data_IF_763554525827
#
_entry.id   IF_763554525827
#
_cell.length_a   1.000
_cell.length_b   1.000
_cell.length_c   1.000
_cell.angle_alpha   90.00
_cell.angle_beta   90.00
_cell.angle_gamma   90.00
#
_symmetry.space_group_name_H-M   'P 1'
#
loop_
_entity.id
_entity.type
_entity.pdbx_description
1 polymer ?
#
# COMPACT_ATOMS: atom_id res chain seq x y z
N UNK A 1 -37.61 -52.25 22.21
CA UNK A 1 -37.26 -51.75 24.04
C UNK A 1 -36.32 -51.38 24.18
N UNK A 2 -36.10 -50.24 25.05
CA UNK A 2 -34.91 -49.56 25.67
C UNK A 2 -33.58 -48.93 24.22
N UNK A 3 -34.45 -47.74 23.99
CA UNK A 3 -33.58 -46.70 23.29
C UNK A 3 -32.96 -46.27 24.22
N UNK A 4 -31.54 -46.13 24.55
CA UNK A 4 -31.22 -45.48 25.91
C UNK A 4 -30.38 -44.36 24.89
N UNK A 5 -31.23 -43.21 24.79
CA UNK A 5 -30.85 -42.14 24.04
C UNK A 5 -29.93 -41.40 24.59
N UNK A 6 -29.88 -41.18 25.94
CA UNK A 6 -28.77 -41.03 27.03
C UNK A 6 -27.51 -41.42 26.14
N UNK A 7 -27.09 -42.63 26.36
CA UNK A 7 -26.34 -43.66 26.10
C UNK A 7 -25.84 -43.15 23.98
N UNK A 8 -26.79 -42.88 23.19
CA UNK A 8 -26.35 -42.47 21.96
C UNK A 8 -26.00 -41.27 21.70
N UNK A 9 -26.72 -40.01 22.40
CA UNK A 9 -26.08 -38.91 22.68
C UNK A 9 -24.26 -39.15 23.33
N UNK A 10 -24.18 -39.47 23.99
CA UNK A 10 -22.93 -39.56 25.02
C UNK A 10 -22.08 -40.47 23.55
N UNK A 11 -22.72 -41.53 23.08
CA UNK A 11 -21.67 -42.16 22.15
C UNK A 11 -21.30 -41.08 21.01
N UNK A 12 -22.19 -39.89 20.33
CA UNK A 12 -21.86 -39.34 18.95
C UNK A 12 -20.55 -38.30 19.88
N UNK A 13 -20.31 -37.81 21.07
CA UNK A 13 -19.25 -37.10 21.80
C UNK A 13 -17.93 -37.56 22.47
N UNK A 14 -18.19 -38.71 22.99
CA UNK A 14 -17.19 -39.50 23.40
C UNK A 14 -17.53 -40.93 23.15
N UNK A 15 -17.46 -41.83 22.17
CA UNK A 15 -17.48 -43.22 21.39
C UNK A 15 -16.68 -44.22 22.71
N UNK A 16 -15.53 -43.84 23.34
CA UNK A 16 -14.58 -44.42 23.63
C UNK A 16 -14.95 -44.71 25.27
N UNK A 17 -15.65 -43.39 25.92
CA UNK A 17 -16.12 -43.50 27.66
C UNK A 17 -17.05 -44.26 27.36
N UNK A 18 -18.31 -44.39 26.15
CA UNK A 18 -19.57 -45.34 26.10
C UNK A 18 -19.25 -46.63 26.14
N UNK A 19 -17.72 -46.92 25.12
CA UNK A 19 -17.68 -48.73 25.67
C UNK A 19 -17.31 -48.97 27.04
N UNK A 20 -16.44 -47.66 27.41
CA UNK A 20 -16.60 -48.25 28.98
C UNK A 20 -16.93 -48.68 29.75
N UNK A 21 -18.61 -47.06 29.75
CA UNK A 21 -19.89 -47.36 30.46
C UNK A 21 -20.46 -48.81 30.38
N UNK A 22 -20.65 -49.31 29.03
CA UNK A 22 -21.58 -50.13 28.06
C UNK A 22 -20.72 -51.70 29.00
N UNK A 23 -19.37 -52.16 29.00
CA UNK A 23 -18.33 -53.04 29.65
C UNK A 23 -18.83 -53.11 31.10
N UNK A 24 -19.17 -52.22 31.93
CA UNK A 24 -19.53 -52.48 33.22
C UNK A 24 -20.98 -52.15 33.31
N UNK A 25 -21.85 -52.44 32.45
CA UNK A 25 -23.52 -52.67 32.66
C UNK A 25 -23.74 -53.91 32.21
N UNK A 26 -24.92 -54.41 33.18
CA UNK A 26 -25.89 -55.93 32.79
C UNK A 26 -26.83 -55.52 32.26
N UNK A 27 -27.16 -56.04 31.07
CA UNK A 27 -28.37 -56.37 30.54
C UNK A 27 -28.36 -56.03 28.68
N UNK A 28 -29.48 -56.23 27.91
CA UNK A 28 -29.45 -56.41 26.66
C UNK A 28 -28.18 -55.51 25.94
N UNK A 29 -27.96 -54.09 26.52
CA UNK A 29 -26.77 -53.11 25.84
C UNK A 29 -25.84 -53.41 25.76
N UNK A 30 -25.27 -54.24 26.65
CA UNK A 30 -23.99 -54.74 27.28
C UNK A 30 -23.45 -56.11 26.30
N UNK A 31 -25.03 -56.87 25.85
CA UNK A 31 -24.62 -57.85 25.26
C UNK A 31 -24.61 -57.49 23.54
N UNK A 32 -25.18 -56.48 23.20
CA UNK A 32 -24.86 -55.56 22.25
C UNK A 32 -23.41 -55.34 21.86
N UNK A 33 -23.23 -54.91 22.74
CA UNK A 33 -21.79 -53.96 22.99
C UNK A 33 -20.46 -55.18 22.47
N UNK A 34 -20.45 -56.58 23.42
CA UNK A 34 -19.65 -57.49 22.90
C UNK A 34 -19.85 -58.10 21.70
N UNK A 35 -21.31 -58.42 21.22
CA UNK A 35 -21.01 -59.32 19.91
C UNK A 35 -21.09 -58.35 18.59
N UNK A 36 -20.67 -56.85 18.87
CA UNK A 36 -20.63 -55.75 17.76
C UNK A 36 -19.34 -55.54 18.16
N UNK A 37 -18.26 -56.19 18.78
CA UNK A 37 -16.84 -55.91 18.91
C UNK A 37 -16.77 -54.34 19.52
N UNK A 38 -17.47 -53.43 20.02
CA UNK A 38 -17.05 -52.32 20.59
C UNK A 38 -16.42 -52.30 21.55
N UNK A 39 -16.57 -53.25 22.36
CA UNK A 39 -15.89 -53.33 23.71
C UNK A 39 -14.33 -53.95 23.50
N UNK A 40 -13.99 -54.96 22.56
CA UNK A 40 -12.63 -55.14 21.73
C UNK A 40 -11.72 -53.99 21.27
N UNK A 41 -12.52 -53.42 20.33
CA UNK A 41 -11.82 -52.64 19.42
C UNK A 41 -11.67 -51.24 20.47
N UNK A 42 -12.74 -50.95 21.75
CA UNK A 42 -12.38 -49.90 22.99
C UNK A 42 -11.52 -50.25 23.51
N UNK A 43 -11.17 -51.58 23.84
CA UNK A 43 -9.51 -52.02 24.83
C UNK A 43 -8.32 -51.89 23.80
N UNK A 44 -8.39 -51.83 22.78
CA UNK A 44 -7.41 -51.81 22.25
C UNK A 44 -6.95 -50.00 21.60
N UNK A 45 -7.86 -49.35 21.23
CA UNK A 45 -7.89 -47.57 21.01
C UNK A 45 -7.88 -47.04 22.56
N UNK A 46 -7.51 -48.19 23.69
CA UNK A 46 -7.46 -47.30 25.57
C UNK A 46 -6.02 -47.55 25.49
N UNK A 47 -5.50 -48.55 24.64
CA UNK A 47 -3.87 -48.30 24.76
C UNK A 47 -3.12 -47.49 24.07
N UNK A 48 -3.50 -46.85 23.30
CA UNK A 48 -3.28 -45.65 22.61
C UNK A 48 -3.68 -44.71 22.28
N UNK A 49 -3.19 -44.10 23.31
CA UNK A 49 -3.76 -42.44 23.23
C UNK A 49 -4.16 -41.22 22.36
N UNK A 50 -3.35 -41.82 21.23
CA UNK A 50 -3.13 -41.07 19.92
C UNK A 50 -4.19 -41.18 18.50
N UNK A 51 -4.86 -42.45 19.34
CA UNK A 51 -5.45 -43.03 17.86
C UNK A 51 -6.69 -41.78 16.86
N UNK A 52 -6.94 -40.72 18.03
CA UNK A 52 -8.22 -39.42 17.31
C UNK A 52 -7.27 -38.28 17.65
N UNK A 53 -6.08 -38.36 17.05
CA UNK A 53 -5.39 -36.60 17.59
C UNK A 53 -6.51 -35.91 16.83
N UNK A 54 -6.85 -34.82 17.78
CA UNK A 54 -7.26 -33.19 17.61
C UNK A 54 -6.79 -32.60 16.72
N UNK A 55 -6.87 -32.24 15.53
CA UNK A 55 -5.77 -32.03 14.68
C UNK A 55 -5.94 -30.54 14.15
N UNK A 56 -5.28 -29.20 14.22
CA UNK A 56 -5.98 -28.33 13.34
C UNK A 56 -4.60 -27.59 12.38
N UNK A 57 -5.63 -27.86 11.31
CA UNK A 57 -4.01 -27.59 10.58
C UNK A 57 -5.10 -27.36 8.27
N UNK A 58 -4.22 -26.66 7.35
CA UNK A 58 -5.08 -26.35 6.65
C UNK A 58 -5.11 -27.40 5.49
N UNK A 59 -6.31 -27.64 4.86
CA UNK A 59 -6.34 -29.27 4.45
C UNK A 59 -5.78 -28.92 2.52
N UNK A 60 -4.73 -29.47 2.14
CA UNK A 60 -4.49 -29.25 1.06
C UNK A 60 -4.38 -31.09 0.57
N UNK A 61 -5.59 -31.15 -0.06
CA UNK A 61 -5.89 -32.09 -0.50
C UNK A 61 -6.30 -33.09 0.33
N UNK A 62 -6.18 -34.64 0.16
CA UNK A 62 -6.49 -35.42 1.18
C UNK A 62 -5.78 -35.99 2.41
N UNK A 63 -4.67 -34.99 2.19
CA UNK A 63 -3.36 -35.59 3.09
C UNK A 63 -3.40 -33.80 4.23
N UNK A 64 -2.69 -34.09 5.18
CA UNK A 64 -2.62 -33.26 6.03
C UNK A 64 -1.06 -32.85 6.91
N UNK A 65 -0.54 -32.14 6.87
CA UNK A 65 0.58 -31.39 7.46
C UNK A 65 0.39 -31.43 9.01
N UNK A 66 1.50 -32.77 8.87
CA UNK A 66 1.82 -32.64 10.75
C UNK A 66 3.73 -32.61 10.25
N UNK A 67 3.74 -31.47 11.33
CA UNK A 67 5.61 -31.11 11.74
C UNK A 67 6.35 -31.84 12.66
N UNK A 68 5.85 -32.69 13.31
CA UNK A 68 5.92 -33.73 14.38
C UNK A 68 6.65 -35.33 13.95
N UNK A 69 7.84 -35.70 14.07
CA UNK A 69 8.22 -37.06 13.48
C UNK A 69 8.32 -38.54 14.86
N UNK A 70 7.70 -39.26 14.58
CA UNK A 70 7.22 -39.79 15.62
C UNK A 70 8.63 -41.05 15.79
N UNK A 71 8.99 -41.01 17.31
CA UNK A 71 10.12 -41.49 17.86
C UNK A 71 10.12 -43.13 17.43
N UNK A 72 9.26 -43.62 16.27
CA UNK A 72 9.77 -45.00 15.97
C UNK A 72 9.62 -44.62 14.31
N UNK A 73 10.03 -43.59 13.86
CA UNK A 73 10.02 -42.97 12.56
C UNK A 73 11.44 -43.54 12.15
N UNK A 74 12.06 -44.33 11.18
CA UNK A 74 13.00 -44.13 10.28
C UNK A 74 13.50 -43.76 9.22
N UNK A 75 14.23 -42.83 8.53
CA UNK A 75 14.75 -42.57 7.34
C UNK A 75 14.50 -43.40 6.51
N UNK A 76 13.96 -43.75 5.17
CA UNK A 76 13.87 -44.64 4.49
C UNK A 76 14.57 -43.89 2.89
N UNK A 77 14.16 -42.46 2.42
CA UNK A 77 14.34 -42.24 1.47
C UNK A 77 14.60 -40.74 1.07
N UNK A 78 15.56 -39.85 0.57
CA UNK A 78 15.50 -38.66 0.28
C UNK A 78 15.72 -38.13 -1.30
N UNK A 79 14.27 -37.35 -1.77
CA UNK A 79 13.63 -37.06 -3.14
C UNK A 79 13.99 -36.03 -2.99
N UNK A 80 15.35 -35.54 -4.40
CA UNK A 80 14.85 -34.07 -4.83
C UNK A 80 13.65 -34.27 -5.69
N UNK A 81 13.18 -32.94 -5.25
CA UNK A 81 12.01 -32.26 -6.20
C UNK A 81 12.02 -31.26 -7.20
N UNK A 82 11.17 -31.03 -7.98
CA UNK A 82 11.32 -30.08 -9.47
C UNK A 82 11.66 -29.14 -8.98
N UNK A 83 11.44 -28.68 -7.93
CA UNK A 83 10.98 -27.24 -7.28
C UNK A 83 12.54 -26.61 -6.57
N UNK A 84 13.29 -27.46 -6.38
CA UNK A 84 14.51 -27.61 -5.86
C UNK A 84 14.65 -28.33 -3.95
N UNK A 85 13.14 -28.51 -3.67
CA UNK A 85 12.58 -28.89 -2.26
C UNK A 85 13.31 -29.95 -2.37
N UNK A 86 13.65 -30.77 -0.85
CA UNK A 86 13.96 -32.29 -0.73
C UNK A 86 12.79 -32.50 0.33
N UNK A 87 12.47 -34.15 -0.24
CA UNK A 87 11.01 -34.54 0.67
C UNK A 87 11.95 -35.67 0.96
N UNK A 88 12.07 -35.56 2.21
CA UNK A 88 12.72 -37.16 3.37
C UNK A 88 11.44 -37.63 3.48
N UNK A 89 11.88 -39.15 3.54
CA UNK A 89 10.93 -40.07 3.24
C UNK A 89 10.79 -41.00 4.28
N UNK A 90 9.99 -40.70 5.54
CA UNK A 90 9.81 -41.76 6.92
C UNK A 90 9.19 -42.89 6.80
N UNK A 91 9.77 -44.16 6.87
CA UNK A 91 9.04 -45.31 7.08
C UNK A 91 8.55 -45.68 8.71
N UNK A 92 7.54 -46.02 8.74
CA UNK A 92 6.80 -46.46 9.88
C UNK A 92 6.54 -47.91 10.08
N UNK A 93 6.59 -48.29 11.00
CA UNK A 93 5.83 -49.85 11.18
C UNK A 93 4.33 -49.96 11.22
N UNK A 94 3.89 -50.36 9.81
CA UNK A 94 2.34 -50.93 10.46
C UNK A 94 1.49 -49.38 9.75
N UNK A 95 1.60 -48.40 9.37
CA UNK A 95 1.41 -46.65 8.87
C UNK A 95 1.71 -46.81 7.61
N UNK A 96 1.51 -45.49 7.08
CA UNK A 96 1.94 -44.62 5.57
C UNK A 96 2.80 -43.95 5.93
N UNK A 97 4.18 -44.09 4.72
CA UNK A 97 5.19 -43.36 5.15
C UNK A 97 5.06 -42.12 5.34
N UNK A 98 5.67 -41.31 6.06
CA UNK A 98 5.69 -39.86 6.77
C UNK A 98 6.38 -38.87 5.50
N UNK A 99 6.10 -37.74 4.78
CA UNK A 99 7.08 -36.85 3.93
C UNK A 99 7.21 -35.79 4.61
N UNK A 100 8.11 -35.64 5.25
CA UNK A 100 8.87 -34.42 5.62
C UNK A 100 9.45 -33.53 4.43
N UNK A 101 9.02 -32.56 3.86
CA UNK A 101 9.22 -31.01 3.18
C UNK A 101 10.35 -30.48 3.45
N UNK A 102 11.27 -30.28 3.10
CA UNK A 102 12.16 -29.45 3.20
C UNK A 102 12.54 -28.31 2.24
N UNK A 103 11.62 -26.96 2.28
CA UNK A 103 11.59 -26.02 1.37
C UNK A 103 12.61 -25.62 0.76
N UNK A 104 12.76 -24.95 -0.39
CA UNK A 104 13.75 -24.42 -0.49
C UNK A 104 14.05 -22.93 0.28
N UNK A 105 13.08 -22.60 1.11
CA UNK A 105 12.93 -21.57 1.53
C UNK A 105 13.76 -21.69 2.95
N UNK A 106 13.70 -22.83 3.77
CA UNK A 106 14.30 -23.40 4.60
C UNK A 106 15.83 -24.07 4.56
N UNK A 107 15.94 -23.75 3.23
CA UNK A 107 17.82 -24.49 2.92
C UNK A 107 18.27 -23.13 2.74
N UNK A 108 18.40 -21.99 2.50
CA UNK A 108 19.03 -20.74 2.67
C UNK A 108 19.44 -21.12 4.03
N UNK A 109 20.67 -20.18 3.66
CA UNK A 109 21.56 -19.80 4.68
C UNK A 109 21.10 -18.71 5.65
N UNK A 110 21.58 -18.20 7.03
CA UNK A 110 21.25 -17.04 7.41
C UNK A 110 22.10 -15.97 6.99
N UNK A 111 23.11 -16.19 5.99
CA UNK A 111 23.86 -15.18 5.12
C UNK A 111 23.22 -15.24 3.99
N UNK A 112 22.59 -15.72 3.38
CA UNK A 112 21.97 -15.66 2.54
C UNK A 112 20.37 -14.64 2.61
N UNK A 113 19.72 -15.39 3.42
CA UNK A 113 18.84 -14.80 4.04
C UNK A 113 18.71 -13.20 3.98
N UNK A 114 19.97 -12.91 5.15
CA UNK A 114 20.58 -11.36 5.40
C UNK A 114 20.01 -10.70 4.21
N UNK A 115 21.09 -11.23 3.46
CA UNK A 115 21.29 -10.46 1.69
C UNK A 115 19.78 -10.42 1.13
N UNK A 116 19.04 -11.21 1.07
CA UNK A 116 17.76 -10.77 0.39
C UNK A 116 17.09 -9.76 1.53
N UNK A 117 17.39 -9.92 2.14
CA UNK A 117 16.55 -8.61 3.55
C UNK A 117 17.56 -7.12 3.35
N UNK A 118 18.67 -7.12 3.21
CA UNK A 118 19.16 -5.52 2.52
C UNK A 118 19.09 -5.84 1.37
N UNK A 119 19.04 -6.39 0.29
CA UNK A 119 18.61 -6.58 -1.04
C UNK A 119 17.28 -6.11 -1.40
N UNK A 120 16.66 -6.45 -0.40
CA UNK A 120 14.49 -5.97 -0.97
C UNK A 120 14.89 -4.06 -0.41
N UNK A 121 15.55 -3.63 0.80
CA UNK A 121 15.51 -2.69 1.69
C UNK A 121 16.04 -1.98 0.41
N UNK A 122 16.99 -2.42 -0.32
CA UNK A 122 17.88 -1.20 -1.05
C UNK A 122 17.02 -1.27 -2.26
N UNK A 123 16.68 -1.73 -2.84
CA UNK A 123 15.54 -2.21 -4.08
C UNK A 123 14.83 -0.89 -3.63
N UNK A 124 14.05 -1.22 -2.47
CA UNK A 124 12.72 -0.31 -1.84
C UNK A 124 13.05 1.38 -2.01
N UNK A 125 14.06 1.59 -2.02
CA UNK A 125 14.76 2.83 -0.80
C UNK A 125 15.30 3.33 -2.42
N UNK A 126 15.97 2.94 -3.29
CA UNK A 126 16.47 2.61 -4.57
C UNK A 126 15.50 3.39 -5.53
N UNK A 127 14.51 2.50 -5.72
CA UNK A 127 13.32 2.49 -6.76
C UNK A 127 12.37 4.20 -6.36
N UNK A 128 12.32 4.01 -4.86
CA UNK A 128 11.91 5.35 -4.60
C UNK A 128 12.26 6.65 -4.38
N UNK A 129 13.94 6.70 -4.45
CA UNK A 129 15.03 7.67 -4.95
C UNK A 129 14.47 7.84 -6.30
N UNK A 130 14.96 6.85 -7.24
CA UNK A 130 14.81 7.15 -8.30
C UNK A 130 13.46 7.49 -9.04
N UNK A 131 12.33 7.41 -8.34
CA UNK A 131 11.18 8.02 -8.54
C UNK A 131 10.92 9.27 -8.49
N UNK A 132 11.70 9.81 -7.28
CA UNK A 132 11.87 11.57 -7.14
C UNK A 132 12.73 11.96 -7.70
N UNK A 133 13.73 11.77 -8.29
CA UNK A 133 14.74 12.07 -8.68
C UNK A 133 14.47 12.76 -10.09
N UNK A 134 13.57 11.48 -10.83
CA UNK A 134 13.45 11.57 -12.36
C UNK A 134 12.13 12.44 -12.61
N UNK A 135 11.14 12.21 -11.33
CA UNK A 135 9.89 13.24 -11.85
C UNK A 135 9.98 14.76 -10.79
N UNK A 136 11.14 15.11 -10.14
CA UNK A 136 10.89 16.17 -9.35
C UNK A 136 11.38 17.45 -10.46
N UNK A 137 12.19 17.13 -11.71
CA UNK A 137 11.99 17.82 -12.64
C UNK A 137 10.71 18.52 -13.12
N UNK A 138 10.27 17.51 -13.93
CA UNK A 138 8.33 17.70 -14.32
C UNK A 138 7.43 18.49 -13.08
N UNK A 139 7.42 18.01 -11.63
CA UNK A 139 6.71 18.92 -10.96
C UNK A 139 7.80 20.25 -10.51
N UNK A 140 8.58 20.22 -10.66
CA UNK A 140 9.25 21.92 -10.57
C UNK A 140 8.26 22.32 -11.80
N UNK A 141 8.29 22.30 -12.92
CA UNK A 141 7.34 23.05 -13.93
C UNK A 141 5.95 23.23 -13.64
N UNK A 142 5.41 22.43 -13.32
CA UNK A 142 4.07 21.89 -12.76
C UNK A 142 3.81 23.09 -11.83
N UNK A 143 4.40 23.13 -10.54
CA UNK A 143 4.39 24.02 -9.61
C UNK A 143 4.47 25.41 -10.30
N UNK A 144 5.39 25.72 -10.94
CA UNK A 144 5.15 27.15 -11.81
C UNK A 144 4.45 27.40 -12.35
N UNK A 145 4.01 26.80 -13.18
CA UNK A 145 2.70 27.01 -13.75
C UNK A 145 1.56 27.19 -13.11
N UNK A 146 1.20 26.55 -11.81
CA UNK A 146 0.16 26.97 -10.54
C UNK A 146 0.38 28.23 -9.90
N UNK A 147 1.91 28.33 -9.99
CA UNK A 147 2.10 29.67 -9.38
C UNK A 147 1.81 30.82 -10.18
N UNK A 148 2.74 31.07 -11.24
CA UNK A 148 1.93 31.59 -12.68
C UNK A 148 0.28 31.79 -12.92
N UNK A 149 -0.49 31.05 -12.43
CA UNK A 149 -2.07 30.60 -12.12
C UNK A 149 -2.73 31.24 -11.39
N UNK A 150 -2.34 31.54 -9.86
CA UNK A 150 -2.83 32.05 -8.60
C UNK A 150 -3.39 33.27 -9.06
N UNK A 151 -2.77 34.10 -9.15
CA UNK A 151 -2.82 35.11 -9.11
C UNK A 151 -3.70 36.16 -10.69
N UNK A 152 -4.05 34.64 -11.15
CA UNK A 152 -4.77 35.27 -12.88
C UNK A 152 -6.12 35.95 -12.54
N UNK A 153 -6.93 35.75 -12.24
CA UNK A 153 -8.29 36.22 -11.75
C UNK A 153 -7.67 37.62 -11.19
N UNK A 154 -6.81 37.87 -10.08
CA UNK A 154 -6.03 39.27 -9.59
C UNK A 154 -5.93 40.10 -10.71
N UNK A 155 -5.30 39.76 -11.43
CA UNK A 155 -4.91 40.35 -12.80
C UNK A 155 -5.71 40.72 -13.92
N UNK A 156 -6.83 39.83 -14.24
CA UNK A 156 -7.85 39.96 -14.85
C UNK A 156 -8.96 41.46 -14.37
N UNK A 157 -8.95 41.01 -13.08
CA UNK A 157 -9.77 41.93 -12.46
C UNK A 157 -9.42 43.49 -12.46
N UNK A 158 -7.59 43.63 -12.52
CA UNK A 158 -7.28 44.86 -12.42
C UNK A 158 -7.15 45.64 -13.62
N UNK A 159 -7.02 44.68 -14.97
CA UNK A 159 -7.21 45.12 -16.30
C UNK A 159 -8.64 45.11 -16.48
N UNK A 160 -9.52 44.59 -16.95
CA UNK A 160 -10.65 44.70 -16.80
C UNK A 160 -11.51 45.78 -16.00
N UNK A 161 -11.00 45.96 -15.11
CA UNK A 161 -11.71 47.59 -14.02
C UNK A 161 -11.18 48.81 -14.74
N UNK A 162 -9.69 49.05 -15.53
CA UNK A 162 -9.18 50.28 -15.91
C UNK A 162 -9.64 50.20 -17.67
N UNK A 163 -9.57 48.75 -18.37
CA UNK A 163 -10.00 48.91 -19.25
C UNK A 163 -11.55 49.63 -19.43
N UNK A 164 -12.65 49.14 -18.50
CA UNK A 164 -13.72 49.73 -18.26
C UNK A 164 -13.91 51.40 -18.08
N UNK A 165 -12.90 51.45 -17.32
CA UNK A 165 -12.64 53.34 -17.35
C UNK A 165 -12.17 54.14 -18.08
N UNK A 166 -11.38 53.38 -19.42
CA UNK A 166 -11.33 54.02 -20.36
C UNK A 166 -9.75 53.54 -21.18
N UNK A 167 -8.73 53.20 -19.90
CA UNK A 167 -7.34 52.84 -20.39
C UNK A 167 -7.25 51.63 -21.01
N UNK A 168 -5.97 52.44 -21.86
CA UNK A 168 -5.30 51.17 -23.01
C UNK A 168 -5.43 49.69 -22.55
N UNK A 169 -5.36 48.95 -23.14
CA UNK A 169 -5.19 47.08 -22.33
C UNK A 169 -3.52 47.24 -22.13
N UNK A 170 -2.95 48.04 -23.17
CA UNK A 170 -1.46 48.23 -22.82
C UNK A 170 -0.99 48.40 -21.35
N UNK A 171 -1.20 49.73 -20.83
CA UNK A 171 -1.28 50.64 -19.52
C UNK A 171 -1.97 49.56 -18.86
N UNK A 172 -3.55 48.60 -18.92
CA UNK A 172 -3.63 48.02 -17.77
C UNK A 172 -2.97 47.13 -17.28
N UNK A 173 -2.00 46.45 -19.00
CA UNK A 173 -1.08 45.22 -18.46
C UNK A 173 0.08 45.85 -17.82
N UNK A 174 0.29 46.60 -17.66
CA UNK A 174 1.72 47.39 -17.12
C UNK A 174 1.12 47.64 -15.66
N UNK A 175 0.36 48.05 -15.80
CA UNK A 175 -0.24 47.63 -14.29
C UNK A 175 -0.59 46.76 -13.40
N UNK A 176 -1.01 45.77 -14.16
CA UNK A 176 -1.01 44.59 -13.49
C UNK A 176 0.39 43.92 -13.23
N UNK A 177 1.26 44.10 -13.92
CA UNK A 177 2.50 43.70 -13.71
C UNK A 177 3.07 44.57 -12.08
N UNK A 178 2.58 45.22 -12.28
CA UNK A 178 3.59 46.22 -11.03
C UNK A 178 2.71 46.39 -9.75
N UNK A 179 0.92 45.63 -9.96
CA UNK A 179 0.26 45.11 -8.90
C UNK A 179 -0.07 43.80 -8.14
N UNK A 180 -0.05 42.69 -9.49
CA UNK A 180 -0.55 41.68 -9.29
C UNK A 180 0.83 41.18 -8.56
N UNK A 181 1.01 40.13 -7.51
CA UNK A 181 1.98 39.53 -6.67
C UNK A 181 2.84 38.35 -7.36
N UNK A 182 4.07 38.16 -6.92
CA UNK A 182 4.62 36.29 -7.48
C UNK A 182 4.68 36.52 -8.75
N UNK A 183 4.35 35.04 -9.91
CA UNK A 183 5.51 34.60 -10.67
C UNK A 183 4.07 35.25 -11.83
N UNK A 184 2.43 35.29 -11.03
CA UNK A 184 1.78 36.13 -11.92
C UNK A 184 2.10 37.13 -12.37
N UNK A 185 2.38 38.02 -11.30
CA UNK A 185 2.65 39.79 -11.69
C UNK A 185 4.27 39.79 -12.83
N UNK A 186 4.73 38.93 -12.48
CA UNK A 186 6.28 39.04 -13.15
C UNK A 186 5.79 38.43 -14.74
N UNK A 187 5.10 37.40 -15.27
CA UNK A 187 4.59 37.41 -16.28
C UNK A 187 3.87 38.28 -17.19
N UNK A 188 3.20 39.67 -16.66
CA UNK A 188 2.40 40.48 -16.74
C UNK A 188 3.49 41.38 -17.24
N UNK A 189 4.50 41.71 -16.43
CA UNK A 189 5.80 42.70 -16.24
C UNK A 189 6.37 42.75 -17.55
N UNK A 190 6.82 40.91 -17.29
CA UNK A 190 7.75 40.32 -18.39
C UNK A 190 7.16 40.93 -20.11
N UNK A 191 5.88 40.70 -20.03
CA UNK A 191 5.03 41.34 -21.37
C UNK A 191 4.83 42.94 -21.34
N UNK A 192 4.57 43.44 -20.95
CA UNK A 192 4.92 45.00 -20.65
C UNK A 192 6.14 45.47 -21.16
N UNK A 193 7.17 44.34 -20.26
CA UNK A 193 8.12 45.27 -21.25
C UNK A 193 9.28 44.74 -22.71
N UNK A 194 8.27 43.60 -23.00
CA UNK A 194 8.19 43.08 -24.34
C UNK A 194 7.55 44.16 -25.35
N UNK A 195 6.58 44.38 -24.69
CA UNK A 195 5.70 45.85 -25.38
C UNK A 195 5.90 47.07 -26.23
N UNK A 196 6.92 47.63 -24.34
CA UNK A 196 7.81 48.65 -24.75
C UNK A 196 8.94 48.53 -25.22
N UNK A 197 9.86 47.40 -25.25
CA UNK A 197 11.12 47.62 -25.89
C UNK A 197 10.66 47.05 -27.59
N UNK A 198 9.68 45.87 -27.89
CA UNK A 198 9.53 45.83 -29.35
C UNK A 198 8.56 46.19 -29.89
N UNK A 199 7.71 47.29 -29.67
CA UNK A 199 7.16 47.87 -30.05
C UNK A 199 5.77 46.87 -30.57
N UNK A 200 5.14 46.15 -29.88
CA UNK A 200 4.14 45.07 -30.26
C UNK A 200 3.58 45.25 -29.18
N UNK A 201 1.87 44.39 -30.06
CA UNK A 201 0.88 44.74 -29.32
C UNK A 201 0.73 43.15 -28.26
N UNK A 202 -0.46 43.61 -27.54
CA UNK A 202 -0.65 42.43 -26.43
C UNK A 202 -0.71 41.13 -26.59
N UNK A 203 -1.29 40.38 -27.81
CA UNK A 203 -1.40 38.82 -28.37
C UNK A 203 0.27 38.73 -28.32
N UNK A 204 1.29 39.58 -29.61
CA UNK A 204 2.70 39.18 -29.46
C UNK A 204 3.72 39.07 -28.17
N UNK A 205 3.43 39.89 -27.12
CA UNK A 205 3.66 39.96 -25.86
C UNK A 205 3.86 38.94 -24.94
N UNK A 206 2.42 38.14 -25.27
CA UNK A 206 2.24 37.18 -24.21
C UNK A 206 2.62 35.84 -24.85
N UNK A 207 2.20 35.60 -26.48
CA UNK A 207 1.98 34.73 -27.36
C UNK A 207 2.38 34.80 -28.25
N UNK A 208 3.31 35.51 -28.51
CA UNK A 208 4.23 35.48 -29.42
C UNK A 208 5.51 34.59 -29.33
N UNK A 209 6.47 34.72 -30.45
CA UNK A 209 7.71 33.74 -30.28
C UNK A 209 8.80 34.00 -29.26
N UNK A 210 8.96 35.12 -28.80
CA UNK A 210 9.50 35.42 -27.36
C UNK A 210 8.24 36.55 -26.13
N UNK A 211 7.23 35.84 -26.54
CA UNK A 211 6.54 36.42 -25.52
C UNK A 211 6.53 35.74 -23.70
N UNK A 212 5.97 36.06 -23.03
CA UNK A 212 6.18 36.12 -21.70
C UNK A 212 5.38 34.38 -20.92
N UNK A 213 4.67 34.24 -22.21
CA UNK A 213 3.79 32.98 -22.06
C UNK A 213 4.93 31.31 -22.34
N UNK A 214 5.62 31.82 -23.24
CA UNK A 214 6.58 31.04 -24.10
C UNK A 214 6.53 29.39 -23.33
N UNK A 215 7.15 29.59 -21.98
CA UNK A 215 7.39 28.17 -21.04
C UNK A 215 6.38 28.08 -19.85
N UNK A 216 5.21 29.32 -20.20
CA UNK A 216 4.12 28.33 -19.49
C UNK A 216 2.94 27.39 -20.38
N UNK A 217 3.48 26.51 -19.93
CA UNK A 217 2.38 25.27 -20.82
C UNK A 217 1.02 25.40 -19.93
N UNK A 218 0.17 26.51 -20.10
CA UNK A 218 -1.18 26.02 -19.12
C UNK A 218 -1.89 27.18 -20.62
N UNK A 219 -3.61 26.12 -20.88
CA UNK A 219 -4.26 26.53 -21.60
C UNK A 219 -5.22 27.81 -20.81
N UNK A 220 -4.73 27.62 -19.56
CA UNK A 220 -6.16 28.84 -18.70
C UNK A 220 -4.70 30.31 -19.25
N UNK A 221 -3.70 30.00 -18.78
CA UNK A 221 -2.90 31.69 -19.10
C UNK A 221 -3.09 31.97 -20.64
N UNK A 222 -2.69 31.20 -21.68
CA UNK A 222 -2.75 31.60 -22.82
C UNK A 222 -4.23 31.62 -23.00
N UNK A 223 -5.45 31.26 -22.67
CA UNK A 223 -6.65 31.78 -23.16
C UNK A 223 -6.93 32.98 -22.42
N UNK A 224 -6.68 33.60 -21.20
CA UNK A 224 -6.52 34.80 -20.52
C UNK A 224 -5.74 35.81 -21.60
N UNK A 225 -4.49 35.25 -22.01
CA UNK A 225 -3.83 36.44 -22.39
C UNK A 225 -4.33 36.71 -24.46
N UNK A 226 -5.21 35.68 -25.07
CA UNK A 226 -5.90 35.44 -26.04
C UNK A 226 -6.83 36.58 -25.84
N UNK A 227 -7.67 36.43 -24.70
CA UNK A 227 -8.95 37.41 -24.08
C UNK A 227 -8.19 38.54 -24.23
N UNK A 228 -7.16 39.19 -23.58
CA UNK A 228 -6.96 40.40 -23.42
C UNK A 228 -6.30 40.87 -24.90
N UNK A 229 -5.64 40.10 -25.75
CA UNK A 229 -5.38 40.40 -26.85
C UNK A 229 -6.53 40.82 -27.78
N UNK A 230 -7.31 40.29 -27.69
CA UNK A 230 -9.01 40.66 -28.19
C UNK A 230 -9.26 41.62 -27.84
N UNK A 231 -9.38 42.08 -26.17
CA UNK A 231 -9.77 43.38 -25.90
C UNK A 231 -8.76 44.60 -26.01
N UNK A 232 -8.12 44.32 -26.68
CA UNK A 232 -6.63 45.19 -26.86
C UNK A 232 -7.30 46.23 -28.28
N UNK A 233 -7.80 45.02 -29.37
CA UNK A 233 -8.35 45.55 -30.14
C UNK A 233 -9.70 46.73 -30.36
N UNK A 234 -10.34 45.77 -29.17
CA UNK A 234 -11.89 46.61 -29.10
C UNK A 234 -12.17 47.83 -28.22
N UNK A 235 -10.65 48.23 -27.07
CA UNK A 235 -10.77 48.99 -26.49
C UNK A 235 -12.00 49.04 -25.09
N UNK A 236 -12.19 50.04 -24.87
CA UNK A 236 -13.58 50.28 -23.90
C UNK A 236 -14.62 49.20 -23.48
N UNK A 237 -15.45 48.86 -24.63
CA UNK A 237 -16.23 48.11 -24.44
C UNK A 237 -15.76 46.66 -23.56
N UNK A 238 -14.60 46.08 -23.86
CA UNK A 238 -14.18 45.09 -23.46
C UNK A 238 -14.01 44.55 -22.17
N UNK A 239 -13.63 45.90 -21.23
CA UNK A 239 -13.42 45.73 -19.56
C UNK A 239 -14.37 45.22 -18.56
N UNK A 240 -15.92 45.49 -19.43
CA UNK A 240 -16.89 44.55 -18.72
C UNK A 240 -16.76 43.24 -18.55
N UNK A 241 -16.57 42.55 -19.92
CA UNK A 241 -16.49 41.30 -20.55
C UNK A 241 -14.88 40.75 -20.28
N UNK A 242 -13.99 41.57 -19.63
CA UNK A 242 -12.54 40.86 -19.29
C UNK A 242 -12.99 40.82 -17.60
N UNK A 243 -13.83 42.02 -16.86
CA UNK A 243 -14.36 41.32 -15.56
C UNK A 243 -15.18 40.50 -15.38
N UNK A 244 -16.21 39.97 -16.16
CA UNK A 244 -17.15 38.88 -15.82
C UNK A 244 -16.04 37.88 -16.17
N UNK A 245 -15.03 37.88 -16.87
CA UNK A 245 -14.41 36.59 -17.17
C UNK A 245 -13.40 36.17 -15.85
N UNK A 246 -13.30 37.57 -15.41
CA UNK A 246 -12.62 37.22 -13.59
C UNK A 246 -13.64 36.29 -12.45
N UNK A 247 -14.86 36.96 -12.89
CA UNK A 247 -15.77 36.37 -11.67
C UNK A 247 -15.85 35.19 -12.11
N UNK A 248 -15.86 34.70 -13.33
CA UNK A 248 -16.34 32.93 -13.99
C UNK A 248 -15.09 32.38 -13.84
N UNK A 249 -13.74 32.79 -13.75
CA UNK A 249 -12.64 32.02 -13.19
C UNK A 249 -12.71 32.18 -11.62
N UNK A 250 -12.99 33.02 -10.67
CA UNK A 250 -12.97 32.88 -9.19
C UNK A 250 -14.24 31.78 -8.46
N UNK A 251 -15.55 31.64 -9.60
CA UNK A 251 -16.50 30.66 -9.33
C UNK A 251 -15.82 29.22 -9.65
N UNK A 252 -15.26 29.43 -10.98
CA UNK A 252 -14.55 27.86 -11.31
C UNK A 252 -13.73 27.30 -10.11
N UNK A 253 -12.41 28.53 -9.52
CA UNK A 253 -11.30 28.03 -8.50
C UNK A 253 -12.17 27.24 -7.24
N UNK A 254 -13.06 28.58 -7.11
CA UNK A 254 -14.10 28.60 -5.95
C UNK A 254 -14.67 26.73 -5.86
N UNK A 255 -15.03 26.23 -7.15
CA UNK A 255 -15.51 24.81 -6.92
C UNK A 255 -14.35 23.66 -7.59
N UNK A 256 -13.17 24.44 -7.89
CA UNK A 256 -12.41 23.07 -7.97
C UNK A 256 -11.96 22.93 -6.41
N UNK A 257 -11.31 24.06 -5.71
CA UNK A 257 -10.72 24.30 -4.47
C UNK A 257 -12.00 23.50 -3.35
N UNK A 258 -13.06 23.66 -3.25
CA UNK A 258 -14.10 23.01 -2.71
C UNK A 258 -13.76 21.17 -2.99
N UNK A 259 -14.14 20.60 -4.12
CA UNK A 259 -14.02 19.54 -4.86
C UNK A 259 -12.75 19.21 -4.37
N UNK A 260 -11.49 19.67 -4.06
CA UNK A 260 -10.35 18.66 -4.06
C UNK A 260 -10.36 19.25 -2.05
N UNK A 261 -10.78 19.71 -1.72
CA UNK A 261 -10.83 19.70 0.35
C UNK A 261 -12.05 18.71 0.91
N UNK A 262 -12.69 18.09 -0.39
CA UNK A 262 -13.66 17.20 -0.27
C UNK A 262 -13.18 15.50 -0.23
N UNK A 263 -12.53 15.90 -1.55
CA UNK A 263 -11.80 14.26 -1.84
C UNK A 263 -10.55 14.06 -0.86
N UNK A 264 -9.94 15.50 -0.16
CA UNK A 264 -8.64 15.32 0.41
C UNK A 264 -9.20 14.59 1.90
N UNK A 265 -10.53 15.03 2.56
CA UNK A 265 -11.22 14.53 3.44
C UNK A 265 -10.95 12.81 3.64
N UNK A 266 -11.66 12.35 2.25
CA UNK A 266 -11.88 11.22 1.71
C UNK A 266 -10.26 10.48 1.81
N UNK A 267 -9.56 10.87 1.00
CA UNK A 267 -8.30 10.23 0.59
C UNK A 267 -7.27 10.16 1.45
N UNK A 268 -6.92 11.32 2.36
CA UNK A 268 -5.89 11.14 3.06
C UNK A 268 -5.71 10.54 4.32
N UNK A 269 -7.18 9.60 4.74
CA UNK A 269 -6.70 8.58 5.74
C UNK A 269 -5.85 7.15 4.19
N UNK A 270 -6.02 7.21 3.38
CA UNK A 270 -5.30 6.43 2.67
C UNK A 270 -4.29 6.63 2.42
N UNK A 271 -3.72 8.17 2.07
CA UNK A 271 -1.70 8.70 2.15
C UNK A 271 -1.36 8.34 3.62
N UNK A 272 -1.60 8.59 4.58
CA UNK A 272 -1.47 8.58 5.87
C UNK A 272 -1.31 6.84 6.12
N UNK A 273 -2.29 5.98 6.16
CA UNK A 273 -2.30 4.66 5.88
C UNK A 273 -1.13 3.87 5.19
N UNK A 274 -0.87 3.70 3.89
CA UNK A 274 0.75 3.82 2.93
C UNK A 274 1.48 4.29 3.40
N UNK A 275 1.44 5.46 3.73
CA UNK A 275 2.71 6.26 4.39
C UNK A 275 3.35 6.10 5.71
N UNK A 276 2.44 6.08 6.64
CA UNK A 276 2.90 5.96 8.30
C UNK A 276 2.34 4.81 8.90
N UNK A 277 1.19 4.37 8.89
CA UNK A 277 0.46 3.40 9.30
C UNK A 277 1.21 1.99 9.33
N UNK A 278 0.77 1.82 7.77
CA UNK A 278 0.86 0.34 7.28
C UNK A 278 2.29 0.12 7.74
N UNK A 279 3.48 0.83 7.52
CA UNK A 279 4.81 0.41 7.75
C UNK A 279 4.76 0.24 8.96
N UNK A 280 4.27 0.92 9.94
CA UNK A 280 4.75 1.40 11.57
C UNK A 280 3.96 -0.43 11.80
N UNK A 281 2.77 -0.98 11.46
CA UNK A 281 2.19 -1.93 11.97
C UNK A 281 3.22 -2.95 11.20
N UNK A 282 3.51 -2.99 10.26
CA UNK A 282 4.30 -4.30 9.50
C UNK A 282 5.70 -4.28 10.25
N UNK A 283 6.29 -3.08 10.64
CA UNK A 283 7.61 -2.81 11.60
C UNK A 283 7.82 -3.27 12.72
N UNK A 284 6.11 -3.14 13.67
CA UNK A 284 5.70 -3.69 14.99
C UNK A 284 5.54 -5.08 14.55
N UNK A 285 4.86 -5.44 13.86
CA UNK A 285 4.94 -7.15 13.52
C UNK A 285 5.73 -8.09 13.63
N UNK A 286 6.66 -7.60 12.36
CA UNK A 286 7.91 -8.04 12.35
C UNK A 286 8.69 -8.32 13.61
N UNK A 287 9.37 -6.98 13.86
CA UNK A 287 10.07 -7.00 15.43
C UNK A 287 9.63 -7.92 16.67
N UNK A 288 7.89 -8.31 16.58
CA UNK A 288 7.46 -8.79 17.08
C UNK A 288 8.05 -10.12 17.00
N UNK A 289 7.72 -10.50 16.17
CA UNK A 289 8.37 -12.03 15.96
C UNK A 289 9.94 -12.42 15.53
N UNK A 290 10.56 -11.54 15.30
CA UNK A 290 12.06 -11.85 15.23
C UNK A 290 12.43 -12.06 16.94
N UNK A 291 11.82 -11.03 17.85
CA UNK A 291 12.19 -11.38 19.29
C UNK A 291 11.67 -12.75 20.12
N UNK A 292 10.21 -13.14 19.51
CA UNK A 292 9.98 -14.48 19.75
C UNK A 292 10.54 -15.86 19.55
N UNK A 293 11.00 -15.32 18.20
CA UNK A 293 12.46 -16.22 17.89
C UNK A 293 14.03 -16.61 18.09
N UNK A 294 14.00 -15.39 19.32
CA UNK A 294 15.18 -15.34 19.75
C UNK A 294 15.66 -16.49 20.88
N UNK A 295 17.22 -16.95 20.77
CA UNK A 295 17.82 -17.67 21.49
C UNK A 295 17.45 -17.90 23.17
N UNK A 296 17.30 -16.72 23.36
CA UNK A 296 17.19 -16.92 25.15
C UNK A 296 15.81 -17.32 25.36
N UNK A 297 14.70 -16.91 24.42
CA UNK A 297 13.54 -17.67 25.33
C UNK A 297 13.15 -18.91 24.31
N UNK A 298 13.78 -19.32 23.37
CA UNK A 298 14.05 -20.77 22.89
C UNK A 298 14.35 -21.75 24.11
N UNK A 299 15.58 -21.27 24.93
CA UNK A 299 16.27 -21.87 25.94
C UNK A 299 15.71 -21.82 26.96
N UNK A 300 14.51 -20.98 27.21
CA UNK A 300 13.47 -21.53 28.57
C UNK A 300 12.82 -22.74 28.66
N UNK A 301 12.56 -23.32 27.34
CA UNK A 301 12.19 -24.30 26.85
C UNK A 301 10.33 -24.12 27.34
N UNK A 302 9.88 -23.21 27.58
CA UNK A 302 8.28 -23.04 27.29
C UNK A 302 7.60 -22.80 25.72
N UNK A 303 8.58 -23.11 24.67
CA UNK A 303 7.77 -22.93 23.58
C UNK A 303 8.77 -23.89 22.78
N UNK A 304 8.33 -24.41 21.91
CA UNK A 304 9.10 -25.31 20.21
C UNK A 304 9.13 -24.58 19.76
N UNK A 305 10.78 -24.35 19.02
CA UNK A 305 11.99 -23.56 18.30
C UNK A 305 11.01 -23.61 16.62
N UNK A 306 9.71 -24.16 16.44
CA UNK A 306 9.05 -24.51 15.53
C UNK A 306 8.50 -22.95 14.73
N UNK A 307 8.12 -22.05 15.72
CA UNK A 307 7.44 -20.96 16.08
C UNK A 307 8.23 -19.59 15.58
N UNK A 308 7.85 -19.12 14.36
CA UNK A 308 8.09 -18.60 13.07
C UNK A 308 9.69 -17.66 12.77
N UNK A 309 9.65 -17.99 11.20
CA UNK A 309 10.90 -17.78 10.49
C UNK A 309 10.51 -16.44 10.59
N UNK A 310 10.73 -15.60 11.28
CA UNK A 310 11.04 -14.19 11.73
C UNK A 310 11.54 -13.46 10.12
N UNK A 311 12.38 -13.95 9.42
CA UNK A 311 13.28 -13.63 8.31
C UNK A 311 12.43 -13.55 7.54
N UNK A 312 11.65 -15.03 7.01
CA UNK A 312 10.91 -15.11 5.93
C UNK A 312 9.53 -13.96 5.72
N UNK A 313 9.30 -13.76 7.11
CA UNK A 313 7.81 -12.89 7.27
C UNK A 313 8.03 -11.05 7.22
N UNK A 314 9.72 -10.91 7.57
CA UNK A 314 9.99 -10.10 7.28
C UNK A 314 9.71 -9.56 5.83
N UNK A 315 10.20 -10.53 4.78
CA UNK A 315 10.38 -10.18 3.27
C UNK A 315 9.38 -10.22 2.94
N UNK A 316 8.23 -11.20 3.60
CA UNK A 316 6.93 -10.75 2.56
C UNK A 316 5.93 -9.54 3.22
N UNK A 317 6.33 -9.48 4.38
CA UNK A 317 5.75 -8.17 4.98
C UNK A 317 6.44 -6.79 4.40
N UNK A 318 7.78 -6.78 4.07
CA UNK A 318 8.01 -5.68 3.28
C UNK A 318 7.80 -5.81 2.12
N UNK A 319 7.39 -6.57 1.18
CA UNK A 319 7.14 -6.75 0.10
C UNK A 319 5.92 -6.17 -0.08
N UNK A 320 4.78 -6.61 1.04
CA UNK A 320 3.90 -5.80 0.89
C UNK A 320 3.50 -4.29 1.65
N UNK A 321 4.70 -4.52 1.89
CA UNK A 321 4.21 -2.29 2.30
C UNK A 321 4.66 -2.24 1.30
N UNK A 322 5.85 -2.50 -0.12
CA UNK A 322 6.11 -1.91 -1.38
C UNK A 322 4.67 -1.54 -2.04
N UNK A 323 4.47 -3.08 -2.08
CA UNK A 323 2.93 -3.11 -3.17
C UNK A 323 2.11 -2.08 -2.41
N UNK A 324 1.63 -2.37 -1.42
CA UNK A 324 0.44 -1.64 -0.66
C UNK A 324 0.95 0.21 -0.88
N UNK A 325 2.20 0.86 -1.10
CA UNK A 325 3.08 2.21 -1.60
C UNK A 325 2.54 2.36 -3.11
N UNK A 326 2.43 0.98 -4.04
CA UNK A 326 2.23 0.92 -5.17
C UNK A 326 0.94 1.31 -5.68
N UNK A 327 0.08 0.79 -4.83
CA UNK A 327 -1.53 0.48 -4.73
C UNK A 327 -2.26 1.54 -4.36
N UNK A 328 -2.06 1.83 -3.46
CA UNK A 328 -3.08 3.33 -2.45
C UNK A 328 -2.41 4.33 -3.09
N UNK A 329 -0.80 4.73 -3.06
CA UNK A 329 -0.75 6.15 -2.97
C UNK A 329 -1.05 5.94 -4.86
N UNK A 330 -0.96 5.44 -5.42
CA UNK A 330 -1.54 6.11 -6.87
C UNK A 330 -2.75 6.48 -7.18
N UNK A 331 -3.38 5.44 -6.73
CA UNK A 331 -5.35 5.28 -6.22
C UNK A 331 -5.58 6.95 -5.24
N UNK A 332 -4.92 7.03 -4.47
CA UNK A 332 -5.20 8.54 -3.80
C UNK A 332 -5.07 9.45 -4.59
N UNK A 333 -3.31 9.65 -5.19
CA UNK A 333 -3.26 10.74 -6.30
C UNK A 333 -4.47 10.79 -7.26
N UNK A 334 -4.47 9.58 -8.04
CA UNK A 334 -5.18 9.57 -9.21
C UNK A 334 -6.84 9.94 -8.60
N UNK A 335 -7.38 10.01 -7.74
CA UNK A 335 -8.70 10.79 -7.44
C UNK A 335 -8.49 12.11 -7.35
N UNK A 336 -7.50 12.71 -6.54
CA UNK A 336 -7.32 14.05 -5.96
C UNK A 336 -7.04 14.88 -7.67
N UNK A 337 -5.98 14.29 -8.38
CA UNK A 337 -5.60 15.27 -9.07
C UNK A 337 -5.40 14.71 -10.85
N UNK A 338 -6.21 13.47 -11.01
CA UNK A 338 -6.22 12.71 -12.01
C UNK A 338 -5.12 11.69 -12.47
N UNK A 339 -5.20 11.21 -13.22
CA UNK A 339 -3.86 10.28 -13.42
C UNK A 339 -2.93 10.64 -14.25
N UNK A 340 -1.78 11.71 -13.29
CA UNK A 340 -0.69 12.17 -13.86
C UNK A 340 0.09 11.49 -13.55
N UNK A 341 0.81 10.71 -14.49
CA UNK A 341 1.77 9.97 -14.32
C UNK A 341 3.22 10.85 -13.68
N UNK A 342 3.24 11.91 -14.00
CA UNK A 342 4.22 12.44 -12.92
C UNK A 342 4.57 12.68 -11.44
N UNK A 343 2.59 13.26 -11.46
CA UNK A 343 2.72 13.32 -9.69
C UNK A 343 2.70 12.37 -9.30
N UNK A 344 1.92 11.13 -9.62
CA UNK A 344 1.60 9.60 -9.20
C UNK A 344 3.18 8.94 -9.07
N UNK A 345 3.96 9.47 -10.14
CA UNK A 345 5.47 9.01 -9.60
C UNK A 345 6.40 9.35 -8.66
N UNK A 346 6.01 10.57 -8.38
CA UNK A 346 6.60 11.80 -7.54
C UNK A 346 6.40 11.07 -6.29
N UNK A 347 5.52 10.88 -5.92
CA UNK A 347 4.20 10.48 -4.62
C UNK A 347 5.03 9.04 -4.24
N UNK A 348 4.43 8.56 -5.07
CA UNK A 348 5.15 7.11 -4.74
C UNK A 348 5.94 6.97 -4.27
N UNK A 349 7.32 7.72 -4.70
CA UNK A 349 8.47 7.74 -4.69
C UNK A 349 8.69 8.58 -3.13
N UNK A 350 7.88 9.56 -2.78
CA UNK A 350 8.34 9.98 -1.50
C UNK A 350 7.73 9.41 -0.57
N UNK A 351 6.68 8.41 -0.50
CA UNK A 351 5.93 7.66 0.41
C UNK A 351 6.16 6.22 0.34
N UNK A 352 7.29 5.30 -0.76
CA UNK A 352 8.01 4.53 -0.77
C UNK A 352 9.30 4.58 -0.14
N UNK A 353 9.82 5.83 -0.05
CA UNK A 353 11.04 6.49 0.96
C UNK A 353 10.93 6.36 2.00
N UNK A 354 9.36 7.10 2.37
CA UNK A 354 9.19 7.78 3.99
C UNK A 354 8.43 6.26 4.65
N UNK A 355 8.00 5.33 4.28
CA UNK A 355 7.47 3.69 4.58
C UNK A 355 8.93 2.89 4.66
N UNK A 356 9.53 2.99 4.27
CA UNK A 356 11.02 2.34 3.86
C UNK A 356 11.43 2.55 5.44
N UNK A 357 11.80 4.07 5.47
CA UNK A 357 12.51 4.25 6.62
C UNK A 357 11.90 4.13 8.12
N UNK A 358 10.33 4.05 7.69
CA UNK A 358 9.56 3.79 8.73
C UNK A 358 9.79 2.56 9.31
N UNK A 359 9.26 1.43 8.42
CA UNK A 359 9.48 0.48 8.23
C UNK A 359 10.62 -0.06 9.01
N UNK A 360 12.09 -0.15 8.63
CA UNK A 360 13.28 -0.32 8.92
C UNK A 360 13.71 0.34 10.50
N UNK A 361 12.98 1.38 11.12
CA UNK A 361 13.46 2.27 12.10
C UNK A 361 12.16 1.55 12.84
N UNK A 362 10.88 1.23 12.94
CA UNK A 362 10.49 0.67 13.90
C UNK A 362 11.12 -0.78 14.07
N UNK A 363 11.34 -2.06 13.01
CA UNK A 363 11.94 -3.13 13.12
C UNK A 363 13.36 -3.06 14.15
N UNK A 364 14.07 -1.99 14.32
CA UNK A 364 15.05 -1.59 15.09
C UNK A 364 14.48 -1.25 16.67
N UNK A 365 14.14 0.26 16.46
CA UNK A 365 13.10 0.26 17.76
C UNK A 365 12.63 -0.96 18.92
N UNK A 366 12.21 -2.05 18.01
CA UNK A 366 10.93 -2.76 18.80
C UNK A 366 12.03 -4.27 19.00
N UNK A 367 13.23 -4.02 18.55
CA UNK A 367 14.30 -5.42 18.68
C UNK A 367 15.24 -4.35 19.74
N UNK A 368 15.21 -3.00 20.09
CA UNK A 368 15.95 -2.65 21.39
C UNK A 368 15.47 -2.69 22.51
N UNK A 369 13.85 -2.15 22.28
CA UNK A 369 13.03 -1.84 23.89
C UNK A 369 12.55 -3.26 24.38
N UNK A 370 12.33 -4.31 23.71
CA UNK A 370 12.20 -5.60 24.19
C UNK A 370 13.07 -6.56 24.06
#
# INVERSE_FOLDING_TARGET
GERDERLAAAASRDPIAVASEVRTRAGPIADIGVESGLIAAATDLERDETVLPATVGLTIGQYFIDRTIDDGAHLRDLQSLRTGSEARIYGRPGDVPRYALDAVDTALSDTDRRRLLEGYEAIGLGVGVALVATYRPVLAVRQYVRDVEAHLTDALYIVGRQVAEGESVESAVELAGDRVPAETGAVFEDAAGLQRRLHTGVREAFLGQYGALRNVPSPRTRGTAALLAIASEEGKPAGRAIVSMADHLEELEAVEAETKRNLEQVTGTLDNTAAYFAPLVAGATVGMAAMMSSEDIIASGEMNAAAFPAESLAIVVGLYVIALCFIITPLSIGLRHGLDRALVGYHVGRTLVSAMILYVLTVAVIGVLL
#
